data_IF_163666850313
#
_entry.id   IF_163666850313
#
_cell.length_a   1.000
_cell.length_b   1.000
_cell.length_c   1.000
_cell.angle_alpha   90.00
_cell.angle_beta   90.00
_cell.angle_gamma   90.00
#
_symmetry.space_group_name_H-M   'P 1'
#
loop_
_entity.id
_entity.type
_entity.pdbx_description
1 polymer ?
#
# COMPACT_ATOMS: atom_id res chain seq x y z
N UNK A 1 4.57 -64.53 -2.66
CA UNK A 1 4.69 -63.66 -1.80
C UNK A 1 4.33 -62.01 -2.36
N UNK A 2 3.51 -61.40 -2.10
CA UNK A 2 3.32 -60.17 -2.87
C UNK A 2 3.33 -58.99 -1.58
N UNK A 3 4.66 -57.91 -1.96
CA UNK A 3 4.76 -57.13 -0.68
C UNK A 3 3.70 -56.21 -0.65
N UNK A 4 3.09 -56.09 -0.12
CA UNK A 4 1.73 -54.83 0.39
C UNK A 4 2.76 -53.50 0.71
N UNK A 5 2.37 -53.06 -0.68
CA UNK A 5 2.85 -51.24 -0.75
C UNK A 5 2.31 -50.38 -0.02
N UNK A 6 3.16 -50.33 1.23
CA UNK A 6 1.81 -49.31 2.86
C UNK A 6 2.33 -48.14 1.95
N UNK A 7 1.18 -47.37 1.40
CA UNK A 7 1.40 -45.72 1.21
C UNK A 7 2.20 -44.95 1.86
N UNK A 8 3.29 -43.98 1.84
CA UNK A 8 4.07 -42.96 2.23
C UNK A 8 3.47 -42.59 3.63
N UNK A 9 1.69 -41.98 4.05
CA UNK A 9 1.17 -41.33 4.87
C UNK A 9 1.51 -42.88 6.15
N UNK A 10 1.18 -43.90 6.21
CA UNK A 10 1.41 -44.55 6.91
C UNK A 10 2.46 -45.13 7.58
N UNK A 11 3.73 -45.02 6.89
CA UNK A 11 5.04 -44.64 6.75
C UNK A 11 5.51 -43.74 8.15
N UNK A 12 5.01 -42.66 7.49
CA UNK A 12 5.10 -41.61 8.93
C UNK A 12 4.74 -41.59 10.28
N UNK A 13 3.35 -41.92 10.08
CA UNK A 13 2.79 -42.05 11.61
C UNK A 13 3.54 -43.26 12.27
N UNK A 14 3.91 -44.31 12.25
CA UNK A 14 4.84 -45.00 12.36
C UNK A 14 5.84 -44.73 13.07
N UNK A 15 6.89 -43.68 12.44
CA UNK A 15 8.21 -43.09 12.89
C UNK A 15 7.94 -42.37 14.34
N UNK A 16 6.68 -41.36 13.95
CA UNK A 16 5.62 -40.36 15.46
C UNK A 16 5.64 -41.59 16.40
N UNK A 17 5.20 -42.85 16.14
CA UNK A 17 4.75 -43.63 17.73
C UNK A 17 5.78 -44.09 18.42
N UNK A 18 6.46 -44.60 16.66
CA UNK A 18 7.79 -45.16 17.40
C UNK A 18 8.28 -44.68 18.63
N UNK A 19 9.07 -43.07 17.62
CA UNK A 19 9.75 -42.23 18.96
C UNK A 19 9.07 -41.40 19.84
N UNK A 20 7.95 -41.73 20.01
CA UNK A 20 6.96 -41.63 21.26
C UNK A 20 7.01 -42.60 22.36
N UNK A 21 7.48 -43.92 21.98
CA UNK A 21 7.22 -44.95 22.64
C UNK A 21 8.94 -45.26 22.79
N UNK A 22 9.50 -44.30 22.64
CA UNK A 22 11.33 -44.82 23.04
C UNK A 22 11.70 -46.34 22.11
N UNK A 23 11.55 -46.65 21.04
CA UNK A 23 12.00 -48.00 20.23
C UNK A 23 13.21 -47.04 19.38
N UNK A 24 14.09 -47.76 19.43
CA UNK A 24 14.93 -47.21 18.21
C UNK A 24 14.46 -47.36 16.67
N UNK A 25 14.80 -46.09 15.90
CA UNK A 25 14.17 -45.98 14.69
C UNK A 25 14.32 -47.18 13.68
N UNK A 26 12.90 -47.59 13.35
CA UNK A 26 13.01 -48.32 11.99
C UNK A 26 13.53 -48.35 10.61
N UNK A 27 14.95 -49.00 10.93
CA UNK A 27 16.20 -48.78 9.60
C UNK A 27 14.96 -49.54 8.58
N UNK A 28 15.02 -48.31 7.18
CA UNK A 28 14.17 -48.51 6.29
C UNK A 28 14.89 -48.87 5.24
N UNK A 29 14.86 -50.47 4.45
CA UNK A 29 15.72 -50.26 3.29
C UNK A 29 14.54 -50.28 2.42
N UNK A 30 14.27 -48.99 2.05
CA UNK A 30 13.58 -48.52 1.13
C UNK A 30 13.71 -47.80 0.25
N UNK A 31 13.76 -47.77 -1.40
CA UNK A 31 14.02 -46.48 -2.04
C UNK A 31 13.99 -45.21 -1.84
N UNK A 32 14.51 -44.13 -1.82
CA UNK A 32 14.60 -43.10 -1.57
C UNK A 32 13.34 -42.40 -1.96
N UNK A 33 12.47 -41.34 -0.80
CA UNK A 33 11.20 -40.94 -0.62
C UNK A 33 11.38 -39.96 -2.78
N UNK A 34 10.28 -39.73 -3.45
CA UNK A 34 10.44 -38.81 -4.81
C UNK A 34 10.90 -37.62 -4.18
N UNK A 35 11.71 -36.53 -4.95
CA UNK A 35 12.45 -35.34 -5.21
C UNK A 35 11.41 -34.82 -4.60
N UNK A 36 10.44 -34.44 -4.73
CA UNK A 36 9.33 -33.05 -4.11
C UNK A 36 8.98 -33.92 -3.05
N UNK A 37 8.94 -34.54 -2.21
CA UNK A 37 8.98 -34.63 -1.19
C UNK A 37 10.25 -34.46 -0.25
N UNK A 38 11.01 -35.04 -0.87
CA UNK A 38 12.36 -34.50 -0.02
C UNK A 38 12.27 -32.69 0.23
N UNK A 39 12.43 -32.25 -1.03
CA UNK A 39 11.79 -30.54 -0.82
C UNK A 39 11.17 -30.12 -0.02
N UNK A 40 10.08 -30.64 0.52
CA UNK A 40 8.73 -30.57 1.46
C UNK A 40 9.38 -30.67 2.80
N UNK A 41 9.94 -31.83 3.06
CA UNK A 41 10.48 -32.39 4.24
C UNK A 41 11.88 -30.98 4.81
N UNK A 42 13.18 -31.11 3.89
CA UNK A 42 13.66 -29.98 3.71
C UNK A 42 13.08 -28.23 4.29
N UNK A 43 11.97 -27.80 3.70
CA UNK A 43 11.57 -26.70 3.86
C UNK A 43 10.96 -26.91 5.04
N UNK A 44 10.33 -27.84 5.94
CA UNK A 44 10.10 -28.10 6.79
C UNK A 44 11.05 -28.33 7.97
N UNK A 45 11.87 -28.60 8.06
CA UNK A 45 13.44 -28.95 9.04
C UNK A 45 13.67 -27.49 9.10
N UNK A 46 14.03 -26.93 8.00
CA UNK A 46 14.50 -25.40 7.61
C UNK A 46 13.23 -24.41 8.45
N UNK A 47 12.18 -24.34 8.39
CA UNK A 47 11.34 -23.58 9.26
C UNK A 47 11.19 -23.64 10.75
N UNK A 48 11.71 -25.14 10.99
CA UNK A 48 11.82 -25.35 12.43
C UNK A 48 12.76 -24.81 13.15
N UNK A 49 14.03 -24.97 12.17
CA UNK A 49 15.36 -24.50 12.31
C UNK A 49 15.29 -23.02 12.59
N UNK A 50 14.34 -22.13 11.97
CA UNK A 50 13.75 -20.82 12.00
C UNK A 50 13.48 -19.83 13.30
N UNK A 51 12.60 -21.24 13.72
CA UNK A 51 11.70 -21.02 14.81
C UNK A 51 12.13 -20.77 15.81
N UNK A 52 12.91 -21.71 16.09
CA UNK A 52 14.00 -22.69 17.14
C UNK A 52 15.32 -21.26 17.17
N UNK A 53 15.42 -20.57 16.67
CA UNK A 53 16.91 -19.84 16.42
C UNK A 53 16.18 -18.32 16.89
N UNK A 54 14.80 -18.20 16.24
CA UNK A 54 14.06 -17.07 16.37
C UNK A 54 13.70 -17.02 17.82
N UNK A 55 12.94 -18.23 18.33
CA UNK A 55 12.50 -18.05 19.70
C UNK A 55 13.59 -17.89 20.91
N UNK A 56 15.07 -18.28 20.67
CA UNK A 56 15.77 -18.57 21.56
C UNK A 56 16.72 -17.24 21.05
N UNK A 57 16.63 -16.26 20.63
CA UNK A 57 17.32 -15.03 20.41
C UNK A 57 16.02 -13.95 20.85
N UNK A 58 14.73 -13.87 20.72
CA UNK A 58 13.41 -13.39 21.58
C UNK A 58 13.88 -13.81 22.99
N UNK A 59 14.23 -14.76 23.73
CA UNK A 59 14.04 -15.32 24.72
C UNK A 59 15.47 -14.71 25.94
N UNK A 60 16.64 -14.44 24.98
CA UNK A 60 17.53 -14.12 25.46
C UNK A 60 17.81 -12.73 25.55
N UNK A 61 16.83 -11.79 25.21
CA UNK A 61 16.75 -10.56 25.24
C UNK A 61 16.02 -10.56 26.42
N UNK A 62 16.34 -10.89 28.13
CA UNK A 62 16.00 -10.10 28.90
C UNK A 62 16.76 -8.77 29.57
N UNK A 63 17.94 -8.56 28.45
CA UNK A 63 18.21 -7.32 28.28
C UNK A 63 17.48 -6.19 27.84
N UNK A 64 16.64 -5.27 28.77
CA UNK A 64 15.38 -4.33 28.06
C UNK A 64 16.30 -3.30 26.55
N UNK A 65 15.35 -3.15 25.73
CA UNK A 65 15.70 -2.09 24.91
C UNK A 65 16.20 -0.73 25.63
N UNK A 66 17.55 -0.67 25.64
CA UNK A 66 17.36 1.20 25.75
C UNK A 66 17.14 1.32 24.72
N UNK A 67 15.75 2.89 25.40
CA UNK A 67 15.55 3.60 24.45
C UNK A 67 16.70 4.92 24.50
N UNK A 68 17.47 5.46 23.56
CA UNK A 68 18.72 6.58 23.31
C UNK A 68 17.48 7.77 23.45
N UNK A 69 16.61 8.11 24.59
CA UNK A 69 16.57 9.40 24.79
C UNK A 69 17.01 10.44 24.52
N UNK A 70 17.41 10.99 22.92
CA UNK A 70 17.92 12.34 22.42
C UNK A 70 17.03 13.15 22.73
N UNK A 71 17.07 13.96 23.72
CA UNK A 71 16.74 15.40 24.47
C UNK A 71 16.69 16.17 23.67
N UNK A 72 16.44 16.71 22.26
CA UNK A 72 16.44 17.97 21.10
C UNK A 72 15.88 18.94 22.44
N UNK A 73 16.41 19.85 22.41
CA UNK A 73 16.08 21.44 22.76
C UNK A 73 15.49 21.90 22.40
N UNK A 74 14.21 22.66 23.35
CA UNK A 74 13.17 23.21 23.36
C UNK A 74 12.56 23.97 22.36
N UNK A 75 11.41 23.49 21.40
CA UNK A 75 11.37 23.82 20.14
C UNK A 75 10.82 25.78 20.08
N UNK A 76 10.65 26.23 19.46
CA UNK A 76 10.54 27.93 20.09
C UNK A 76 9.07 28.08 20.00
N UNK A 77 7.98 29.14 20.34
CA UNK A 77 6.94 29.02 20.74
C UNK A 77 6.25 28.72 19.36
N UNK A 78 5.25 27.86 19.55
CA UNK A 78 4.55 26.99 18.73
C UNK A 78 3.02 27.91 18.25
N UNK A 79 2.88 28.69 19.15
CA UNK A 79 1.78 30.23 19.12
C UNK A 79 1.28 30.33 17.31
N UNK A 80 1.88 30.35 16.80
CA UNK A 80 1.87 30.94 15.41
C UNK A 80 1.51 29.93 14.26
N UNK A 81 2.18 28.86 14.71
CA UNK A 81 1.41 27.32 14.00
C UNK A 81 0.00 26.91 14.76
N UNK A 82 -0.15 27.43 15.76
CA UNK A 82 -1.65 27.15 15.66
C UNK A 82 -2.78 27.99 14.89
N UNK A 83 -2.40 29.46 14.57
CA UNK A 83 -2.91 30.42 13.73
C UNK A 83 -2.50 29.72 12.39
N UNK A 84 -1.49 29.29 11.82
CA UNK A 84 -1.26 28.36 10.48
C UNK A 84 -1.99 27.00 10.33
N UNK A 85 -2.25 26.50 11.22
CA UNK A 85 -3.08 25.23 11.31
C UNK A 85 -4.61 25.98 11.34
N UNK A 86 -5.29 26.69 11.56
CA UNK A 86 -6.05 27.44 12.30
C UNK A 86 -6.67 27.83 10.35
N UNK A 87 -5.79 28.36 9.83
CA UNK A 87 -5.95 29.20 8.17
C UNK A 87 -6.29 27.54 7.63
N UNK A 88 -5.31 26.61 7.65
CA UNK A 88 -5.07 25.67 7.06
C UNK A 88 -6.29 24.76 7.24
N UNK A 89 -7.09 24.68 8.65
CA UNK A 89 -8.41 23.57 8.54
C UNK A 89 -9.72 24.94 7.95
N UNK A 90 -9.84 26.27 8.04
CA UNK A 90 -10.72 27.10 7.59
C UNK A 90 -10.52 27.06 5.64
N UNK A 91 -9.26 26.90 5.17
CA UNK A 91 -9.41 26.55 3.75
C UNK A 91 -9.98 25.16 3.19
N UNK A 92 -9.20 24.39 4.47
CA UNK A 92 -10.04 23.00 4.22
C UNK A 92 -11.54 23.11 4.38
N UNK A 93 -12.31 23.78 5.05
CA UNK A 93 -13.73 23.63 5.64
C UNK A 93 -14.56 24.49 4.76
N UNK A 94 -14.01 25.64 4.33
CA UNK A 94 -14.48 27.10 3.70
C UNK A 94 -15.29 26.40 1.71
N UNK A 95 -14.35 25.27 1.44
CA UNK A 95 -14.53 24.67 0.24
C UNK A 95 -15.80 23.57 0.40
N UNK A 96 -16.05 22.80 1.10
CA UNK A 96 -16.42 21.94 1.62
C UNK A 96 -17.91 22.21 2.02
N UNK A 97 -18.78 23.72 1.97
CA UNK A 97 -20.33 23.78 2.02
C UNK A 97 -20.85 23.75 0.85
N UNK A 98 -20.86 22.83 0.11
CA UNK A 98 -21.72 22.20 -0.55
C UNK A 98 -22.04 21.13 -1.13
N UNK A 99 -22.97 20.18 -0.71
CA UNK A 99 -23.67 18.89 -0.92
C UNK A 99 -22.66 17.64 -1.64
N UNK A 100 -22.16 17.01 -1.00
CA UNK A 100 -22.90 15.56 -1.35
C UNK A 100 -21.67 15.03 -2.32
N UNK A 101 -20.46 15.43 -2.27
CA UNK A 101 -19.12 13.79 -2.64
C UNK A 101 -17.99 13.73 -2.02
N UNK A 102 -17.83 12.69 -1.97
CA UNK A 102 -16.82 12.49 -1.43
C UNK A 102 -15.53 12.27 -2.49
N UNK A 103 -14.65 13.51 -2.52
CA UNK A 103 -13.93 13.67 -3.22
C UNK A 103 -12.49 12.69 -2.99
N UNK A 104 -13.27 11.33 -3.83
CA UNK A 104 -11.75 10.90 -3.24
C UNK A 104 -10.68 11.22 -4.39
N UNK A 105 -9.78 11.67 -3.04
CA UNK A 105 -8.42 11.85 -3.15
C UNK A 105 -7.80 10.86 -4.11
N UNK A 106 -7.36 11.92 -5.32
CA UNK A 106 -6.76 10.20 -6.50
C UNK A 106 -5.59 9.97 -5.64
N UNK A 107 -5.52 8.77 -5.07
CA UNK A 107 -4.61 8.48 -4.20
C UNK A 107 -3.64 7.98 -5.40
N UNK A 108 -2.46 8.01 -5.99
CA UNK A 108 -1.75 7.77 -6.96
C UNK A 108 -1.67 6.69 -6.89
N UNK A 109 -1.88 5.42 -8.11
CA UNK A 109 -1.62 4.59 -8.58
C UNK A 109 -0.91 3.81 -7.86
N UNK A 110 -0.99 2.96 -6.26
CA UNK A 110 0.08 2.76 -5.42
C UNK A 110 1.13 1.26 -6.10
N UNK A 111 2.04 1.80 -6.38
CA UNK A 111 3.32 0.67 -7.38
C UNK A 111 3.69 -0.24 -6.62
N UNK A 112 2.56 -1.19 -6.12
CA UNK A 112 3.22 -2.51 -5.16
C UNK A 112 3.75 -3.30 -5.85
N UNK A 113 4.04 -3.83 -6.79
CA UNK A 113 4.62 -4.81 -7.31
C UNK A 113 5.83 -4.76 -7.92
N UNK A 114 7.25 -5.08 -7.82
CA UNK A 114 8.36 -5.52 -8.45
C UNK A 114 8.22 -4.80 -10.15
N UNK A 115 7.23 -5.98 -10.79
CA UNK A 115 7.13 -5.50 -12.07
C UNK A 115 6.88 -4.60 -12.63
N UNK A 116 5.58 -3.65 -11.96
CA UNK A 116 5.15 -2.50 -12.14
C UNK A 116 6.55 -1.16 -12.00
N UNK A 117 7.12 -1.54 -10.95
CA UNK A 117 8.13 -0.79 -10.55
C UNK A 117 8.89 -1.04 -11.90
N UNK A 118 9.24 -1.80 -12.58
CA UNK A 118 9.87 -2.05 -13.84
C UNK A 118 9.76 -1.56 -14.80
N UNK A 119 8.32 -1.78 -15.13
CA UNK A 119 7.52 -1.04 -16.29
C UNK A 119 7.46 0.20 -16.31
N UNK A 120 7.09 0.52 -15.21
CA UNK A 120 7.38 2.50 -14.89
C UNK A 120 8.82 2.77 -15.53
N UNK A 121 10.21 2.51 -15.08
CA UNK A 121 11.19 2.49 -15.03
C UNK A 121 11.30 2.44 -16.58
N UNK A 122 11.09 1.92 -17.52
CA UNK A 122 11.25 0.93 -18.47
C UNK A 122 10.23 2.30 -19.63
N UNK A 123 9.06 2.98 -19.31
CA UNK A 123 8.69 3.82 -19.85
C UNK A 123 8.95 5.08 -19.51
N UNK A 124 9.51 5.57 -18.04
CA UNK A 124 10.22 6.92 -17.61
C UNK A 124 10.93 7.00 -18.68
N UNK A 125 12.38 5.52 -18.62
CA UNK A 125 13.32 5.69 -19.36
C UNK A 125 13.58 6.21 -21.18
N UNK A 126 11.88 5.08 -21.61
CA UNK A 126 11.91 5.66 -22.79
C UNK A 126 11.06 7.34 -23.10
N UNK A 127 10.59 8.13 -22.08
CA UNK A 127 10.26 9.24 -22.35
C UNK A 127 11.02 10.24 -22.44
N UNK A 128 11.91 9.99 -21.22
CA UNK A 128 13.45 10.91 -20.75
C UNK A 128 14.02 10.87 -22.17
N UNK A 129 14.25 9.58 -22.98
CA UNK A 129 15.24 9.96 -23.95
C UNK A 129 14.74 10.44 -25.12
N UNK A 130 12.63 10.44 -25.75
CA UNK A 130 12.42 11.35 -26.21
C UNK A 130 12.80 12.93 -25.88
N UNK A 131 12.40 13.19 -24.69
CA UNK A 131 12.78 14.76 -24.41
C UNK A 131 14.08 15.29 -24.72
N UNK A 132 14.75 14.57 -24.57
CA UNK A 132 16.42 14.46 -25.07
C UNK A 132 16.72 14.66 -26.45
N UNK A 133 15.98 13.78 -27.22
CA UNK A 133 16.25 13.89 -28.64
C UNK A 133 15.34 15.36 -29.37
N UNK A 134 14.48 15.93 -28.93
CA UNK A 134 13.75 16.64 -29.22
C UNK A 134 14.72 18.43 -29.17
N UNK A 135 14.45 18.44 -30.76
CA UNK A 135 15.15 19.42 -31.08
C UNK A 135 14.71 20.77 -30.56
N UNK A 136 13.33 21.59 -29.96
CA UNK A 136 13.26 22.63 -28.96
C UNK A 136 14.29 22.60 -27.31
N UNK A 137 14.30 20.89 -27.43
CA UNK A 137 14.70 20.74 -25.89
C UNK A 137 16.43 20.88 -26.29
N UNK A 138 16.93 20.54 -27.22
CA UNK A 138 18.35 20.73 -27.09
C UNK A 138 18.66 22.18 -27.51
N UNK A 139 17.65 23.23 -27.66
CA UNK A 139 18.07 24.60 -28.31
C UNK A 139 17.31 25.32 -26.98
N UNK A 140 16.57 25.21 -26.31
CA UNK A 140 16.15 26.08 -24.91
C UNK A 140 15.73 25.45 -24.59
N UNK A 141 15.83 24.23 -23.28
CA UNK A 141 15.11 22.97 -22.46
C UNK A 141 14.28 24.03 -21.20
N UNK A 142 14.85 25.33 -21.25
CA UNK A 142 13.72 26.38 -20.37
C UNK A 142 11.93 26.21 -20.91
N UNK A 143 12.45 27.14 -22.54
CA UNK A 143 11.22 27.38 -23.06
C UNK A 143 10.35 26.65 -23.84
N UNK A 144 11.49 25.19 -23.70
CA UNK A 144 10.14 23.86 -23.78
C UNK A 144 9.91 23.14 -23.07
N UNK A 145 10.45 23.35 -21.34
CA UNK A 145 9.74 22.51 -20.54
C UNK A 145 8.16 23.67 -20.39
N UNK A 146 8.31 24.66 -20.22
CA UNK A 146 7.59 25.88 -20.28
C UNK A 146 6.55 25.70 -21.21
N UNK A 147 6.50 25.59 -22.61
CA UNK A 147 5.77 24.89 -23.98
C UNK A 147 4.86 23.88 -23.34
N UNK A 148 5.73 22.89 -23.41
CA UNK A 148 4.97 21.69 -22.58
C UNK A 148 3.73 21.53 -21.36
N UNK A 149 4.55 22.26 -20.30
CA UNK A 149 3.12 22.54 -19.45
C UNK A 149 2.48 24.04 -19.57
N UNK A 150 2.24 24.38 -20.13
CA UNK A 150 1.22 25.29 -20.96
C UNK A 150 0.17 24.56 -21.90
N UNK A 151 0.74 23.52 -22.26
CA UNK A 151 -0.24 22.75 -22.94
C UNK A 151 -0.67 21.43 -22.18
N UNK A 152 0.24 20.76 -21.42
CA UNK A 152 -0.63 19.81 -20.94
C UNK A 152 -1.28 19.95 -19.22
N UNK A 153 -0.89 20.98 -18.88
CA UNK A 153 -1.93 21.33 -17.51
C UNK A 153 -3.45 21.86 -18.03
N UNK A 154 -4.57 21.32 -17.29
CA UNK A 154 -5.91 21.27 -17.32
C UNK A 154 -6.02 23.04 -16.90
N UNK A 155 -6.80 24.07 -18.07
CA UNK A 155 -7.36 25.14 -17.66
C UNK A 155 -7.01 25.62 -16.49
N UNK A 156 -6.72 26.33 -15.35
CA UNK A 156 -6.76 27.11 -13.98
C UNK A 156 -8.18 27.42 -14.33
N UNK A 157 -9.01 26.95 -13.29
CA UNK A 157 -10.63 26.79 -12.48
C UNK A 157 -10.95 28.63 -12.59
N UNK A 158 -12.05 28.98 -13.61
CA UNK A 158 -12.24 30.26 -13.12
C UNK A 158 -12.47 30.56 -11.88
N UNK A 159 -11.98 32.18 -11.55
CA UNK A 159 -12.06 32.54 -9.81
C UNK A 159 -13.86 32.24 -9.98
N UNK A 160 -14.22 31.77 -8.61
CA UNK A 160 -15.66 31.86 -7.95
C UNK A 160 -16.48 32.94 -8.08
N UNK A 161 -17.06 33.39 -8.54
CA UNK A 161 -18.07 34.91 -8.08
C UNK A 161 -18.07 35.35 -6.33
N UNK A 162 -18.03 36.12 -6.12
CA UNK A 162 -17.70 36.30 -5.09
C UNK A 162 -19.38 36.37 -4.25
N UNK A 163 -19.73 35.67 -3.57
CA UNK A 163 -21.29 35.83 -3.34
C UNK A 163 -21.64 36.78 -2.08
N UNK A 164 -21.96 37.58 -3.26
CA UNK A 164 -22.65 38.46 -2.58
C UNK A 164 -23.80 38.49 -1.02
N UNK A 165 -23.61 38.14 -0.20
CA UNK A 165 -24.54 38.04 0.69
C UNK A 165 -25.83 39.14 0.77
N UNK A 166 -26.94 38.98 0.03
CA UNK A 166 -28.49 39.49 0.14
C UNK A 166 -29.60 39.03 0.04
N UNK A 167 -30.45 39.27 0.59
CA UNK A 167 -31.86 39.16 0.41
C UNK A 167 -32.41 37.75 0.00
N UNK A 168 -33.37 37.25 0.91
CA UNK A 168 -34.80 37.24 0.88
C UNK A 168 -35.44 35.73 0.57
N UNK A 169 -35.84 34.87 1.17
CA UNK A 169 -36.31 33.91 0.79
C UNK A 169 -38.22 34.39 1.33
N UNK A 170 -38.66 34.42 -0.28
CA UNK A 170 -40.30 34.83 -0.27
C UNK A 170 -40.79 33.39 -1.56
N UNK A 171 -41.27 32.71 -0.92
CA UNK A 171 -42.51 32.19 -0.80
C UNK A 171 -42.98 31.36 -2.06
N UNK A 172 -42.83 30.77 -2.66
CA UNK A 172 -44.42 30.15 -3.85
C UNK A 172 -45.35 28.77 -3.22
N UNK A 173 -46.39 29.26 -2.05
CA UNK A 173 -47.48 28.12 -2.00
C UNK A 173 -48.81 28.41 -3.02
N UNK A 174 -48.97 28.26 -3.65
CA UNK A 174 -50.13 27.68 -4.55
C UNK A 174 -49.83 27.25 -6.07
N UNK A 175 -51.12 26.78 -6.16
CA UNK A 175 -52.65 26.02 -6.23
C UNK A 175 -52.39 24.86 -7.02
N UNK A 176 -52.90 23.38 -5.95
CA UNK A 176 -53.64 21.73 -6.73
C UNK A 176 -55.09 22.41 -6.97
N UNK A 177 -55.83 22.87 -8.48
CA UNK A 177 -56.84 22.35 -8.72
C UNK A 177 -57.10 22.39 -10.09
N UNK A 178 -58.33 21.51 -10.46
CA UNK A 178 -59.06 21.13 -11.67
C UNK A 178 -58.31 20.81 -12.88
N UNK A 179 -58.59 19.71 -13.00
CA UNK A 179 -59.63 18.76 -13.89
C UNK A 179 -59.01 18.90 -15.56
N UNK A 180 -58.87 18.02 -16.43
CA UNK A 180 -59.50 17.53 -17.30
C UNK A 180 -59.60 15.98 -17.20
N UNK A 181 -61.02 15.69 -17.34
CA UNK A 181 -62.21 14.64 -17.34
C UNK A 181 -61.90 14.49 -19.31
N UNK A 182 -61.61 13.35 -19.62
CA UNK A 182 -62.40 11.97 -19.78
C UNK A 182 -62.77 12.27 -22.03
#
# INVERSE_FOLDING_TARGET
MVKKKVGGGKRYKAVASAKAQGLAEPKWDGPAPPLHIQKKLARKVQFLDKVSTNTNTLRTSKAGVNKKTGRKKALPDLSTLGEVLDEVSKKGSAQNGAAGGKQAKERGVSVNTAKQRHHILVEESQRMQQVLKHPLYKKDPIAAITNHLQHTLPPVPAPKPAATKGAGKKSKKAANSSKMQE
#
